data_IF_174107687916
#
_entry.id   IF_174107687916
#
_cell.length_a   1.000
_cell.length_b   1.000
_cell.length_c   1.000
_cell.angle_alpha   90.00
_cell.angle_beta   90.00
_cell.angle_gamma   90.00
#
_symmetry.space_group_name_H-M   'P 1'
#
loop_
_entity.id
_entity.type
_entity.pdbx_description
1 polymer ?
#
# COMPACT_ATOMS: atom_id res chain seq x y z
N UNK A 1 -5.79 10.56 3.35
CA UNK A 1 -4.30 9.62 3.03
C UNK A 1 -4.41 9.02 2.09
N UNK A 2 -3.68 9.31 0.87
CA UNK A 2 -3.00 8.13 -0.48
C UNK A 2 -2.04 7.02 0.15
N UNK A 3 -2.62 6.06 0.43
CA UNK A 3 -1.91 4.72 1.24
C UNK A 3 -1.96 3.45 0.93
N UNK A 4 -2.84 3.56 -0.57
CA UNK A 4 -3.48 2.28 -0.80
C UNK A 4 -1.94 1.67 -1.63
N UNK A 5 -2.18 0.39 -1.81
CA UNK A 5 -0.95 -0.40 -2.43
C UNK A 5 -1.90 -1.66 -2.87
N UNK A 6 -2.12 -2.25 -4.12
CA UNK A 6 -2.75 -3.23 -4.69
C UNK A 6 -1.64 -4.41 -4.69
N UNK A 7 -2.67 -5.12 -4.39
CA UNK A 7 -1.70 -6.64 -4.72
C UNK A 7 -2.01 -6.96 -6.41
N UNK A 8 -0.82 -7.75 -7.10
CA UNK A 8 -0.47 -8.39 -8.09
C UNK A 8 -1.80 -8.80 -8.69
N UNK A 9 -1.98 -8.65 -9.60
CA UNK A 9 -2.89 -9.85 -10.20
C UNK A 9 -2.63 -11.57 -10.00
N UNK A 10 -3.83 -11.96 -9.17
CA UNK A 10 -3.36 -13.88 -9.38
C UNK A 10 -2.57 -13.80 -7.86
N UNK A 11 -2.40 -12.66 -7.04
CA UNK A 11 -2.24 -12.91 -5.25
C UNK A 11 -3.62 -12.99 -4.53
N UNK A 12 -3.87 -13.97 -4.76
CA UNK A 12 -5.46 -14.58 -3.76
C UNK A 12 -4.96 -14.48 -2.53
N UNK A 13 -5.30 -13.99 -1.47
CA UNK A 13 -5.06 -13.48 -0.06
C UNK A 13 -3.33 -12.92 0.07
N UNK A 14 -3.73 -12.50 1.59
CA UNK A 14 -2.21 -11.88 2.17
C UNK A 14 -1.50 -13.57 2.71
N UNK A 15 -0.78 -13.56 2.45
CA UNK A 15 0.40 -14.46 2.94
C UNK A 15 -0.04 -14.33 4.25
N UNK A 16 -0.55 -15.27 5.28
CA UNK A 16 0.32 -14.90 6.47
C UNK A 16 1.34 -15.24 6.96
N UNK A 17 2.19 -14.12 7.43
CA UNK A 17 3.47 -14.66 7.85
C UNK A 17 3.65 -15.60 9.08
N UNK A 18 3.29 -16.86 8.51
CA UNK A 18 3.89 -18.22 9.31
C UNK A 18 5.59 -18.24 9.49
N UNK A 19 6.12 -17.21 9.99
CA UNK A 19 7.38 -17.47 10.54
C UNK A 19 7.22 -18.50 11.66
N UNK A 20 8.27 -20.20 11.22
CA UNK A 20 8.08 -21.24 11.89
C UNK A 20 8.77 -20.77 13.08
N UNK A 21 8.17 -20.97 14.35
CA UNK A 21 9.01 -20.33 15.68
C UNK A 21 9.66 -21.60 16.24
N UNK A 22 10.81 -21.93 15.32
CA UNK A 22 11.75 -23.35 16.29
C UNK A 22 11.83 -22.85 17.84
N UNK A 23 12.21 -24.24 18.53
CA UNK A 23 11.55 -23.76 19.70
C UNK A 23 12.97 -23.85 20.66
N UNK A 24 13.94 -23.32 19.62
CA UNK A 24 15.82 -22.93 20.10
C UNK A 24 15.15 -21.58 20.48
N UNK A 25 14.21 -20.94 19.74
CA UNK A 25 13.68 -19.29 19.64
C UNK A 25 13.24 -18.96 21.22
N UNK A 26 12.68 -20.10 22.27
CA UNK A 26 12.44 -19.53 23.18
C UNK A 26 13.27 -19.39 24.34
N UNK A 27 14.74 -19.85 24.61
CA UNK A 27 15.87 -19.88 25.22
C UNK A 27 16.44 -18.54 25.23
N UNK A 28 16.06 -17.52 24.16
CA UNK A 28 17.51 -16.56 23.93
C UNK A 28 16.35 -15.34 24.63
N UNK A 29 16.20 -14.68 24.97
CA UNK A 29 16.07 -12.80 25.19
C UNK A 29 15.95 -12.05 23.74
N UNK A 30 14.96 -12.51 23.37
CA UNK A 30 15.05 -11.67 22.32
C UNK A 30 14.89 -10.13 22.01
N UNK A 31 16.27 -9.73 21.72
CA UNK A 31 16.28 -8.83 21.16
C UNK A 31 15.44 -7.61 20.92
N UNK A 32 14.55 -6.73 21.56
CA UNK A 32 13.27 -5.42 20.87
C UNK A 32 13.78 -5.55 19.51
N UNK A 33 13.40 -6.20 18.62
CA UNK A 33 13.27 -5.31 17.26
C UNK A 33 12.59 -4.06 17.27
N UNK A 34 13.60 -2.65 17.54
CA UNK A 34 13.13 -1.97 16.39
C UNK A 34 12.82 -1.66 15.33
N UNK A 35 11.84 -2.21 15.06
CA UNK A 35 11.21 -2.46 14.03
C UNK A 35 10.30 -0.94 14.07
N UNK A 36 10.86 0.01 13.22
CA UNK A 36 9.71 1.03 13.01
C UNK A 36 8.53 0.17 12.51
N UNK A 37 7.66 1.27 12.99
CA UNK A 37 6.31 0.68 12.56
C UNK A 37 6.29 1.34 11.11
N UNK A 38 6.31 0.52 10.49
CA UNK A 38 6.25 1.13 8.84
C UNK A 38 5.21 2.31 8.64
N UNK A 39 5.20 3.44 8.94
CA UNK A 39 4.84 4.75 9.30
C UNK A 39 3.78 4.38 7.59
N UNK A 40 2.50 3.91 7.57
CA UNK A 40 1.89 3.92 6.50
C UNK A 40 1.70 5.55 6.04
N UNK A 41 2.84 5.51 4.95
CA UNK A 41 3.24 7.23 4.56
C UNK A 41 3.96 7.29 3.70
N UNK A 42 5.20 6.40 4.17
CA UNK A 42 6.72 7.05 3.27
C UNK A 42 6.52 5.72 2.07
N UNK A 43 6.69 6.11 1.06
CA UNK A 43 7.18 5.28 0.03
C UNK A 43 8.56 5.05 0.20
N UNK A 44 9.31 3.49 -0.27
CA UNK A 44 10.53 2.88 -0.15
C UNK A 44 11.72 4.27 -0.85
N UNK A 45 11.94 5.39 -0.21
CA UNK A 45 12.70 6.23 -1.26
C UNK A 45 12.49 7.70 -1.03
N UNK A 46 13.67 8.21 -0.13
CA UNK A 46 13.32 9.42 0.17
C UNK A 46 12.89 10.59 -0.79
N UNK A 47 11.85 10.35 -1.04
CA UNK A 47 10.56 11.13 -1.91
C UNK A 47 10.05 12.53 -1.41
N UNK A 48 11.03 13.85 -2.07
CA UNK A 48 10.61 15.35 -1.73
C UNK A 48 9.14 15.24 -1.28
N UNK A 49 9.13 16.34 0.32
CA UNK A 49 7.86 16.28 1.21
C UNK A 49 6.81 16.72 -0.63
N UNK A 50 5.29 15.85 0.09
CA UNK A 50 3.83 16.18 -0.52
C UNK A 50 4.27 14.94 -1.60
N UNK A 51 5.42 14.32 -2.29
CA UNK A 51 5.12 13.39 -3.24
C UNK A 51 4.66 12.30 -2.91
N UNK A 52 3.38 11.82 -4.00
CA UNK A 52 3.08 10.68 -3.40
C UNK A 52 2.90 9.58 -4.64
N UNK A 53 2.14 8.60 -4.46
CA UNK A 53 1.34 7.96 -5.61
C UNK A 53 0.09 7.50 -5.73
N UNK A 54 -0.86 7.52 -6.82
CA UNK A 54 -1.88 6.97 -7.11
C UNK A 54 -2.07 5.65 -8.26
N UNK A 55 -3.00 4.81 -8.33
CA UNK A 55 -2.89 3.63 -8.69
C UNK A 55 -4.30 3.80 -9.42
N UNK A 56 -3.89 3.45 -11.06
CA UNK A 56 -4.89 3.84 -12.14
C UNK A 56 -4.65 2.49 -12.57
N UNK A 57 -5.66 2.04 -13.17
CA UNK A 57 -5.71 0.74 -14.28
C UNK A 57 -5.31 0.90 -15.64
N UNK A 58 -4.21 0.39 -16.49
CA UNK A 58 -3.75 0.47 -17.45
C UNK A 58 -3.87 -1.33 -18.09
N UNK A 59 -4.18 -1.44 -19.01
CA UNK A 59 -4.92 -2.73 -19.61
C UNK A 59 -5.28 -3.65 -18.93
N UNK A 60 -5.93 -3.60 -17.76
CA UNK A 60 -6.05 -4.14 -16.38
C UNK A 60 -5.38 -4.55 -15.51
N UNK A 61 -4.04 -3.82 -15.72
CA UNK A 61 -2.94 -4.03 -14.27
C UNK A 61 -2.95 -3.05 -13.49
N UNK A 62 -2.71 -2.64 -12.48
CA UNK A 62 -2.62 -1.57 -11.79
C UNK A 62 -1.30 -1.14 -11.70
N UNK A 63 -1.43 0.38 -11.90
CA UNK A 63 0.09 0.79 -12.58
C UNK A 63 -0.35 2.14 -11.54
N UNK A 64 1.37 2.25 -10.92
CA UNK A 64 1.52 3.43 -10.11
C UNK A 64 1.89 4.65 -10.96
N UNK A 65 0.91 5.67 -10.80
CA UNK A 65 1.09 7.22 -11.32
C UNK A 65 1.75 8.12 -9.97
N UNK A 66 2.61 8.96 -10.38
CA UNK A 66 3.52 9.56 -9.40
C UNK A 66 2.78 10.93 -9.22
N UNK A 67 2.49 11.56 -8.34
CA UNK A 67 1.83 12.43 -8.05
C UNK A 67 1.86 13.37 -6.53
N UNK A 68 1.94 14.64 -6.53
CA UNK A 68 1.83 15.67 -5.52
C UNK A 68 0.53 15.66 -4.86
N UNK A 69 0.70 15.97 -3.59
CA UNK A 69 -0.42 16.21 -2.81
C UNK A 69 -0.32 17.43 -2.08
N UNK A 70 -1.25 18.31 -2.10
CA UNK A 70 -1.28 19.23 -1.56
C UNK A 70 -2.15 19.53 -0.38
N UNK A 71 -2.99 20.38 -0.22
CA UNK A 71 -4.20 20.65 0.93
C UNK A 71 -4.74 19.30 1.25
N UNK A 72 -5.09 18.84 2.43
CA UNK A 72 -6.20 17.56 3.34
C UNK A 72 -6.95 18.33 4.18
N UNK A 73 -8.36 18.20 4.03
CA UNK A 73 -9.46 18.74 4.96
C UNK A 73 -10.09 17.40 5.57
N UNK A 74 -9.06 16.08 5.67
CA UNK A 74 -9.29 15.30 6.31
C UNK A 74 -10.21 13.98 5.76
N UNK A 75 -10.75 14.19 4.66
CA UNK A 75 -11.28 13.23 4.27
C UNK A 75 -11.29 13.12 2.19
N UNK A 76 -10.51 14.16 1.72
CA UNK A 76 -10.34 14.86 0.59
C UNK A 76 -8.75 15.48 0.85
N UNK A 77 -8.00 14.91 -0.70
CA UNK A 77 -6.54 15.52 -0.06
C UNK A 77 -6.54 16.06 -1.72
N UNK A 78 -5.72 17.61 -2.13
CA UNK A 78 -5.77 17.65 -3.29
C UNK A 78 -4.14 17.15 -4.63
N UNK A 79 -4.67 16.60 -5.34
CA UNK A 79 -3.61 15.71 -6.36
C UNK A 79 -3.30 16.68 -7.46
N UNK A 80 -2.57 17.03 -7.57
CA UNK A 80 -1.64 17.48 -9.03
C UNK A 80 -0.45 16.39 -9.76
N UNK A 81 -0.17 16.81 -10.68
CA UNK A 81 1.24 15.94 -11.05
C UNK A 81 0.49 15.65 -13.20
N UNK A 82 1.32 15.09 -13.54
CA UNK A 82 1.43 14.84 -14.87
C UNK A 82 0.42 13.98 -14.98
N UNK A 83 -0.31 13.77 -16.00
CA UNK A 83 -1.23 12.95 -16.48
C UNK A 83 -2.50 12.82 -14.83
N UNK A 84 -2.61 13.69 -14.44
CA UNK A 84 -3.36 13.97 -13.47
C UNK A 84 -4.87 14.54 -14.11
N UNK A 85 -5.62 14.34 -14.51
CA UNK A 85 -6.83 14.80 -15.30
C UNK A 85 -8.22 14.54 -14.88
N UNK A 86 -9.45 15.80 -15.14
CA UNK A 86 -10.99 15.24 -14.86
C UNK A 86 -10.80 13.82 -15.15
N UNK A 87 -12.10 13.33 -14.54
CA UNK A 87 -12.66 11.55 -14.58
C UNK A 87 -11.29 10.71 -14.99
N UNK A 88 -10.04 10.86 -14.06
CA UNK A 88 -9.16 9.55 -14.79
C UNK A 88 -9.74 8.57 -13.12
N UNK A 89 -9.67 7.48 -13.66
CA UNK A 89 -9.85 6.75 -12.89
C UNK A 89 -9.08 6.42 -11.94
N UNK A 90 -9.19 6.02 -10.86
CA UNK A 90 -8.16 5.63 -9.46
C UNK A 90 -8.58 4.82 -8.66
N UNK A 91 -7.74 3.55 -8.60
CA UNK A 91 -7.85 2.26 -7.95
C UNK A 91 -7.93 2.47 -6.04
N UNK A 92 -8.97 2.67 -5.53
CA UNK A 92 -8.88 2.94 -4.02
C UNK A 92 -8.95 2.26 -3.07
N UNK A 93 -9.55 0.67 -3.81
CA UNK A 93 -9.92 -0.61 -2.75
C UNK A 93 -9.22 -1.49 -3.44
N UNK A 94 -9.56 -2.46 -3.13
CA UNK A 94 -9.61 -4.00 -3.88
C UNK A 94 -10.14 -4.92 -3.07
N UNK A 95 -10.82 -5.61 -3.22
CA UNK A 95 -11.67 -6.97 -2.55
C UNK A 95 -10.76 -8.19 -3.23
N UNK A 96 -10.71 -9.20 -2.42
CA UNK A 96 -10.53 -10.34 -2.54
C UNK A 96 -11.48 -11.26 -2.77
N UNK A 97 -11.91 -12.26 -3.75
CA UNK A 97 -13.03 -13.04 -3.64
C UNK A 97 -12.59 -14.01 -2.65
N UNK A 98 -13.78 -14.31 -1.58
CA UNK A 98 -13.65 -15.02 -0.65
C UNK A 98 -14.64 -16.69 -0.97
N UNK A 99 -14.26 -17.43 -1.71
CA UNK A 99 -14.92 -18.61 -2.46
C UNK A 99 -15.41 -19.75 -0.87
N UNK A 100 -16.96 -18.87 -0.57
CA UNK A 100 -17.59 -19.68 0.04
C UNK A 100 -18.19 -20.96 -0.26
N UNK A 101 -16.81 -22.03 -0.06
CA UNK A 101 -17.66 -23.36 -0.41
C UNK A 101 -18.47 -23.38 0.33
N UNK A 102 -19.92 -24.15 0.21
CA UNK A 102 -21.24 -25.00 -0.21
C UNK A 102 -21.02 -26.34 0.21
#
# INVERSE_FOLDING_TARGET
ALRFSPAPAGAGAPAAASGGSNVLSTLMPRMPRTGSPRRAGESPGGRAPGMRQVWVLRDGEPVALPVKAGISDGRMTEVSGEGVEEGLAVITDQRSAETRSR
#
